data_IF_870270439175
#
_entry.id   IF_870270439175
#
_cell.length_a   1.000
_cell.length_b   1.000
_cell.length_c   1.000
_cell.angle_alpha   90.00
_cell.angle_beta   90.00
_cell.angle_gamma   90.00
#
_symmetry.space_group_name_H-M   'P 1'
#
loop_
_entity.id
_entity.type
_entity.pdbx_description
1 polymer ?
#
# COMPACT_ATOMS: atom_id res chain seq x y z
N UNK A 1 5.17 -22.49 -6.32
CA UNK A 1 5.23 -21.11 -5.48
C UNK A 1 4.73 -21.27 -4.01
N UNK A 2 5.54 -21.20 -2.58
CA UNK A 2 4.85 -20.86 -1.94
C UNK A 2 3.93 -19.80 -1.30
N UNK A 3 2.92 -19.70 -0.80
CA UNK A 3 1.89 -18.39 -0.38
C UNK A 3 1.90 -18.64 1.12
N UNK A 4 1.24 -17.65 1.53
CA UNK A 4 1.60 -17.65 3.01
C UNK A 4 2.57 -18.41 4.27
N UNK A 5 3.73 -17.71 3.66
CA UNK A 5 4.94 -18.44 4.37
C UNK A 5 5.63 -17.23 4.85
N UNK A 6 6.23 -17.37 5.71
CA UNK A 6 7.54 -16.77 6.42
C UNK A 6 8.66 -17.32 6.24
N UNK A 7 9.48 -16.48 6.18
CA UNK A 7 11.31 -17.34 5.80
C UNK A 7 11.90 -16.68 6.94
N UNK A 8 12.69 -17.71 7.88
CA UNK A 8 12.37 -18.43 8.94
C UNK A 8 14.16 -17.93 9.23
N UNK A 9 14.82 -18.90 8.26
CA UNK A 9 16.40 -18.61 8.46
C UNK A 9 17.39 -19.15 6.94
N UNK A 10 18.14 -18.62 7.37
CA UNK A 10 19.00 -18.99 5.74
C UNK A 10 20.62 -19.53 5.96
N UNK A 11 20.89 -21.20 6.12
CA UNK A 11 22.14 -21.61 6.77
C UNK A 11 22.67 -21.35 5.34
N UNK A 12 24.41 -21.83 4.87
CA UNK A 12 25.18 -22.12 4.41
C UNK A 12 25.56 -21.14 3.71
N UNK A 13 25.91 -21.16 2.25
CA UNK A 13 26.85 -20.55 1.28
C UNK A 13 26.70 -20.88 0.19
N UNK A 14 26.91 -19.54 -0.63
CA UNK A 14 26.63 -19.41 -2.55
C UNK A 14 26.84 -20.62 -2.85
N UNK A 15 25.89 -21.31 -3.52
CA UNK A 15 25.88 -22.43 -4.09
C UNK A 15 24.98 -23.71 -3.54
N UNK A 16 25.01 -23.96 -2.11
CA UNK A 16 24.34 -24.56 -1.10
C UNK A 16 23.90 -24.33 0.23
N UNK A 17 22.79 -23.13 0.03
CA UNK A 17 22.33 -22.62 1.38
C UNK A 17 21.13 -23.89 1.37
N UNK A 18 20.48 -23.77 2.95
CA UNK A 18 19.17 -24.23 3.23
C UNK A 18 18.76 -23.23 3.73
N UNK A 19 17.44 -22.79 3.32
CA UNK A 19 16.41 -21.77 3.84
C UNK A 19 14.93 -22.69 4.69
N UNK A 20 15.11 -22.42 5.60
CA UNK A 20 14.23 -22.80 6.51
C UNK A 20 13.06 -21.54 6.04
N UNK A 21 11.36 -22.40 6.10
CA UNK A 21 10.09 -21.43 5.44
C UNK A 21 9.48 -22.12 6.56
N UNK A 22 8.79 -21.57 7.01
CA UNK A 22 7.20 -21.90 7.73
C UNK A 22 6.23 -21.37 7.02
N UNK A 23 5.22 -22.87 6.04
CA UNK A 23 4.19 -22.18 6.00
C UNK A 23 2.94 -22.45 7.10
N UNK A 24 2.08 -21.22 6.90
CA UNK A 24 0.90 -20.58 8.15
C UNK A 24 -0.16 -21.39 7.54
N UNK A 25 -0.95 -22.26 8.41
CA UNK A 25 -2.32 -22.57 8.58
C UNK A 25 -3.26 -21.67 7.59
N UNK A 26 -4.05 -21.94 6.34
CA UNK A 26 -4.53 -21.75 5.78
C UNK A 26 -6.25 -21.37 6.37
N UNK A 27 -5.92 -22.58 7.24
CA UNK A 27 -7.42 -23.27 7.51
C UNK A 27 -8.26 -23.33 6.40
N UNK A 28 -8.01 -23.55 5.29
CA UNK A 28 -8.36 -23.80 4.11
C UNK A 28 -8.35 -24.88 3.12
N UNK A 29 -8.10 -25.88 2.87
CA UNK A 29 -7.46 -26.64 1.87
C UNK A 29 -7.53 -26.03 0.63
N UNK A 30 -6.34 -26.22 -0.13
CA UNK A 30 -6.24 -25.24 -1.40
C UNK A 30 -6.55 -26.19 -2.63
N UNK A 31 -6.03 -27.49 -2.46
CA UNK A 31 -6.91 -27.98 -4.10
C UNK A 31 -8.35 -28.50 -3.60
N UNK A 32 -9.01 -28.17 -2.75
CA UNK A 32 -10.44 -28.58 -2.79
C UNK A 32 -11.00 -27.53 -2.64
N UNK A 33 -10.70 -25.58 -2.60
CA UNK A 33 -11.46 -24.61 -2.37
C UNK A 33 -11.52 -24.41 -3.81
N UNK A 34 -13.38 -23.87 -4.05
CA UNK A 34 -13.51 -23.75 -5.37
C UNK A 34 -13.69 -22.21 -5.57
N UNK A 35 -12.95 -21.73 -4.75
CA UNK A 35 -13.38 -19.97 -4.89
C UNK A 35 -14.76 -19.12 -4.74
N UNK A 36 -15.86 -20.09 -4.06
CA UNK A 36 -17.13 -19.35 -4.89
C UNK A 36 -17.40 -18.38 -3.96
N UNK A 37 -16.82 -18.04 -2.58
CA UNK A 37 -17.06 -16.85 -1.74
C UNK A 37 -18.55 -16.90 -0.93
N UNK A 38 -19.68 -17.98 -1.11
CA UNK A 38 -20.27 -18.51 0.61
C UNK A 38 -20.02 -18.25 1.44
N UNK A 39 -18.36 -18.93 2.19
CA UNK A 39 -18.59 -19.03 3.11
C UNK A 39 -17.79 -17.12 3.84
N UNK A 40 -17.75 -16.61 2.86
CA UNK A 40 -17.55 -15.49 3.53
C UNK A 40 -18.93 -14.46 3.60
N UNK A 41 -19.68 -14.69 2.65
CA UNK A 41 -21.16 -14.20 2.57
C UNK A 41 -21.84 -14.62 4.06
N UNK A 42 -21.52 -15.97 4.57
CA UNK A 42 -22.32 -16.19 5.45
C UNK A 42 -21.66 -16.00 6.88
N UNK A 43 -20.29 -15.49 6.65
CA UNK A 43 -19.68 -14.98 8.46
C UNK A 43 -20.20 -14.13 8.95
N UNK A 44 -20.37 -14.23 10.01
CA UNK A 44 -20.78 -12.88 10.63
C UNK A 44 -20.06 -11.96 11.29
N UNK A 45 -18.76 -12.01 11.08
CA UNK A 45 -17.62 -11.37 11.80
C UNK A 45 -16.78 -10.45 10.81
N UNK A 46 -16.92 -8.95 10.75
CA UNK A 46 -16.69 -8.21 10.34
C UNK A 46 -15.36 -8.19 10.45
N UNK A 47 -14.23 -7.86 9.43
CA UNK A 47 -13.15 -7.31 9.73
C UNK A 47 -12.66 -6.43 8.54
N UNK A 48 -11.31 -5.10 9.03
CA UNK A 48 -10.99 -4.08 8.17
C UNK A 48 -10.19 -4.95 6.91
N UNK A 49 -10.82 -4.22 5.90
CA UNK A 49 -10.21 -4.98 5.04
C UNK A 49 -8.34 -4.33 4.36
N UNK A 50 -7.57 -5.36 4.67
CA UNK A 50 -6.14 -4.23 4.93
C UNK A 50 -5.75 -4.42 3.44
N UNK A 51 -6.01 -5.07 2.27
CA UNK A 51 -5.71 -4.84 1.04
C UNK A 51 -6.44 -3.68 0.57
N UNK A 52 -7.34 -3.59 0.98
CA UNK A 52 -8.19 -2.09 0.62
C UNK A 52 -7.61 -0.96 1.32
N UNK A 53 -7.08 -0.80 2.09
CA UNK A 53 -6.72 0.25 3.09
C UNK A 53 -7.42 0.38 4.12
N UNK A 54 -8.26 -0.61 4.53
CA UNK A 54 -9.32 -0.31 5.31
C UNK A 54 -10.39 0.40 5.07
N UNK A 55 -10.37 1.33 3.78
CA UNK A 55 -11.40 1.67 3.51
C UNK A 55 -12.79 0.83 3.18
N UNK A 56 -12.80 -0.30 3.36
CA UNK A 56 -14.01 -1.42 3.19
C UNK A 56 -14.25 -2.57 4.25
N UNK A 57 -15.18 -2.99 4.54
CA UNK A 57 -15.18 -4.38 5.54
C UNK A 57 -15.46 -5.34 4.97
N UNK A 58 -14.39 -6.66 5.34
CA UNK A 58 -14.69 -7.32 4.31
C UNK A 58 -14.81 -8.81 5.54
N UNK A 59 -14.27 -10.26 5.80
CA UNK A 59 -14.58 -10.76 6.39
C UNK A 59 -13.22 -11.61 6.89
N UNK A 60 -13.09 -12.37 8.06
CA UNK A 60 -11.96 -12.84 8.62
C UNK A 60 -11.66 -14.42 7.38
N UNK A 61 -12.75 -14.49 7.20
CA UNK A 61 -12.58 -15.80 6.12
C UNK A 61 -12.94 -15.04 4.76
N UNK A 62 -12.06 -15.04 3.54
CA UNK A 62 -11.42 -14.16 2.15
C UNK A 62 -10.91 -14.47 1.90
N UNK A 63 -10.95 -13.57 0.29
CA UNK A 63 -9.78 -13.22 -0.61
C UNK A 63 -9.34 -12.18 -0.89
N UNK A 64 -8.48 -12.11 -0.94
CA UNK A 64 -7.80 -10.26 -0.40
C UNK A 64 -8.21 -9.45 -1.78
N UNK A 65 -8.28 -9.93 -3.22
CA UNK A 65 -8.69 -9.94 -4.21
C UNK A 65 -8.85 -10.57 -5.32
N UNK A 66 -9.92 -10.26 -6.48
CA UNK A 66 -10.71 -11.01 -7.10
C UNK A 66 -9.83 -12.04 -8.21
N UNK A 67 -8.39 -11.47 -8.18
CA UNK A 67 -7.18 -12.00 -9.30
C UNK A 67 -6.56 -12.39 -8.08
N UNK A 68 -6.09 -12.65 -6.76
CA UNK A 68 -5.59 -13.67 -6.11
C UNK A 68 -5.06 -15.02 -6.68
N UNK A 69 -3.91 -14.73 -6.69
CA UNK A 69 -3.16 -16.40 -6.97
C UNK A 69 -2.18 -16.92 -5.74
N UNK A 70 -2.27 -18.15 -5.02
CA UNK A 70 -3.83 -19.06 -5.60
C UNK A 70 -5.36 -18.31 -5.79
N UNK A 71 -5.41 -18.70 -6.30
CA UNK A 71 -7.40 -18.40 -6.02
C UNK A 71 -8.40 -19.32 -5.08
N UNK A 72 -7.67 -18.77 -3.79
CA UNK A 72 -8.43 -19.87 -2.60
C UNK A 72 -8.51 -18.70 -1.38
N UNK A 73 -9.32 -19.03 -0.80
CA UNK A 73 -9.49 -18.06 0.25
C UNK A 73 -8.59 -18.47 1.69
N UNK A 74 -8.47 -17.97 2.70
CA UNK A 74 -7.58 -18.17 3.62
C UNK A 74 -8.77 -17.63 4.76
N UNK A 75 -8.50 -18.00 6.24
CA UNK A 75 -9.08 -17.61 7.50
C UNK A 75 -8.07 -16.96 8.12
N UNK A 76 -8.19 -15.70 8.32
CA UNK A 76 -7.53 -14.59 9.33
C UNK A 76 -7.72 -15.46 10.54
N UNK A 77 -6.53 -15.71 11.56
CA UNK A 77 -6.74 -16.34 13.20
C UNK A 77 -7.14 -15.27 13.95
N UNK A 78 -6.77 -14.00 13.36
CA UNK A 78 -6.94 -12.88 14.57
C UNK A 78 -8.41 -12.66 14.36
N UNK A 79 -8.90 -12.63 13.79
CA UNK A 79 -10.29 -12.37 13.71
C UNK A 79 -11.68 -13.69 13.70
N UNK A 80 -11.12 -14.59 13.72
CA UNK A 80 -11.97 -15.37 13.09
C UNK A 80 -12.27 -15.72 14.83
N UNK A 81 -13.65 -15.98 14.91
CA UNK A 81 -14.42 -16.03 15.87
C UNK A 81 -14.31 -17.97 16.44
N UNK A 82 -14.46 -18.86 15.61
CA UNK A 82 -13.81 -19.91 15.67
C UNK A 82 -12.34 -20.30 16.62
N UNK A 83 -11.23 -19.47 15.62
CA UNK A 83 -9.98 -20.08 15.99
C UNK A 83 -9.69 -18.89 17.41
N UNK A 84 -10.19 -18.12 18.14
CA UNK A 84 -9.95 -17.50 19.13
C UNK A 84 -10.93 -17.76 20.04
N UNK A 85 -11.95 -18.52 19.97
CA UNK A 85 -12.77 -18.72 21.01
C UNK A 85 -13.74 -19.91 21.03
N UNK A 86 -13.38 -20.59 20.41
CA UNK A 86 -13.99 -22.39 19.84
C UNK A 86 -15.89 -21.78 19.33
N UNK A 87 -16.37 -20.57 19.20
CA UNK A 87 -17.75 -20.28 19.57
C UNK A 87 -18.63 -20.16 18.04
N UNK A 88 -18.01 -20.31 16.71
CA UNK A 88 -18.54 -20.05 15.26
C UNK A 88 -18.28 -21.10 14.57
N UNK A 89 -19.17 -21.90 13.85
CA UNK A 89 -18.91 -22.49 12.64
C UNK A 89 -19.18 -22.72 11.08
N UNK A 90 -20.22 -21.40 11.37
CA UNK A 90 -21.54 -21.00 10.13
C UNK A 90 -20.72 -21.32 8.96
N UNK A 91 -19.53 -21.03 9.00
CA UNK A 91 -18.79 -21.12 7.36
C UNK A 91 -18.34 -22.58 6.80
N UNK A 92 -18.63 -23.82 7.79
CA UNK A 92 -18.23 -24.98 7.64
C UNK A 92 -19.64 -25.60 6.65
N UNK A 93 -20.66 -25.45 7.36
CA UNK A 93 -21.97 -26.03 6.35
C UNK A 93 -22.27 -26.06 5.15
N UNK A 94 -21.81 -24.34 4.73
CA UNK A 94 -21.76 -23.50 3.55
C UNK A 94 -21.08 -23.79 2.49
N UNK A 95 -19.70 -24.78 2.93
CA UNK A 95 -18.45 -24.90 2.25
C UNK A 95 -19.02 -26.13 1.38
N UNK A 96 -19.43 -26.09 0.61
CA UNK A 96 -19.71 -27.25 -0.66
C UNK A 96 -18.99 -27.92 -0.98
N UNK A 97 -17.65 -27.60 -0.84
CA UNK A 97 -16.68 -28.44 -1.59
C UNK A 97 -15.44 -28.81 -0.13
N UNK A 98 -15.98 -28.80 0.90
CA UNK A 98 -15.64 -29.77 2.53
C UNK A 98 -14.28 -28.72 2.68
N UNK A 99 -13.23 -27.64 1.95
CA UNK A 99 -12.29 -27.26 2.06
C UNK A 99 -11.66 -26.78 3.59
N UNK A 100 -12.83 -26.34 4.57
CA UNK A 100 -12.28 -25.92 5.68
C UNK A 100 -11.92 -27.07 6.79
N UNK A 101 -10.67 -26.68 6.70
CA UNK A 101 -9.66 -27.16 8.10
C UNK A 101 -9.30 -26.52 9.22
N UNK A 102 -9.79 -26.43 10.22
CA UNK A 102 -9.61 -25.40 11.24
C UNK A 102 -8.24 -26.28 12.48
N UNK A 103 -8.44 -27.68 11.73
CA UNK A 103 -7.14 -28.15 12.27
C UNK A 103 -5.79 -27.68 11.75
N UNK A 104 -5.75 -27.23 10.91
CA UNK A 104 -3.99 -27.30 9.83
C UNK A 104 -3.16 -26.63 11.11
N UNK A 105 -2.14 -27.24 10.84
CA UNK A 105 -1.29 -26.86 11.85
C UNK A 105 -0.17 -26.23 10.61
N UNK A 106 0.81 -25.37 11.34
CA UNK A 106 1.90 -24.53 10.35
C UNK A 106 2.96 -25.76 10.07
N UNK A 107 3.08 -25.58 9.11
CA UNK A 107 4.31 -26.86 8.50
C UNK A 107 5.97 -25.79 8.03
N UNK A 108 6.61 -26.19 8.66
CA UNK A 108 8.04 -25.87 8.42
C UNK A 108 8.97 -26.92 7.31
N UNK A 109 9.43 -26.14 6.16
CA UNK A 109 10.35 -26.96 5.75
C UNK A 109 11.48 -26.41 5.03
N UNK A 110 12.67 -27.13 4.70
CA UNK A 110 14.12 -27.09 4.77
C UNK A 110 14.11 -27.23 3.15
N UNK A 111 14.64 -25.76 2.40
CA UNK A 111 14.64 -25.94 1.26
C UNK A 111 16.08 -25.41 0.44
N UNK A 112 16.50 -26.94 -0.17
CA UNK A 112 18.39 -26.99 -0.49
C UNK A 112 17.65 -25.49 -2.02
N UNK A 113 18.71 -24.73 -1.81
CA UNK A 113 18.46 -23.44 -2.69
C UNK A 113 20.26 -23.26 -3.03
N UNK A 114 20.76 -22.65 -4.29
CA UNK A 114 21.50 -21.76 -4.68
C UNK A 114 22.49 -20.79 -4.72
N UNK A 115 21.07 -20.04 -4.72
CA UNK A 115 20.97 -18.85 -4.54
C UNK A 115 19.76 -18.19 -3.91
N UNK A 116 19.95 -17.05 -3.16
CA UNK A 116 18.58 -16.08 -2.85
C UNK A 116 18.83 -14.52 -3.40
N UNK A 117 17.37 -14.25 -3.83
CA UNK A 117 16.89 -13.14 -3.95
C UNK A 117 16.13 -12.49 -3.13
N UNK A 118 16.28 -11.27 -2.61
CA UNK A 118 15.45 -10.85 -1.89
C UNK A 118 14.63 -9.69 -2.90
N UNK A 119 13.25 -10.06 -2.56
CA UNK A 119 12.60 -8.56 -3.12
C UNK A 119 10.77 -8.67 -2.02
N UNK A 120 11.35 -8.10 -0.75
CA UNK A 120 10.33 -8.17 0.25
C UNK A 120 9.66 -6.87 -0.08
N UNK A 121 9.89 -5.79 -1.09
CA UNK A 121 9.42 -4.69 -1.36
C UNK A 121 9.02 -3.57 -1.03
N UNK A 122 8.48 -2.75 -0.01
CA UNK A 122 8.66 -1.72 0.31
C UNK A 122 7.76 -1.54 1.57
N UNK A 123 8.46 -0.94 2.93
CA UNK A 123 7.14 -0.15 3.87
C UNK A 123 6.38 1.31 3.51
N UNK A 124 5.69 1.61 4.46
CA UNK A 124 4.76 2.63 4.60
C UNK A 124 5.49 3.59 5.87
N UNK A 125 4.77 5.17 5.01
CA UNK A 125 5.49 6.17 5.39
C UNK A 125 4.40 6.13 7.02
N UNK A 126 5.48 6.40 8.07
CA UNK A 126 5.00 6.72 9.36
C UNK A 126 3.72 7.40 9.52
N UNK A 127 2.46 6.81 10.58
CA UNK A 127 1.41 7.92 10.82
C UNK A 127 2.14 9.37 11.48
N UNK A 128 2.71 9.70 11.93
CA UNK A 128 3.53 10.68 12.66
C UNK A 128 3.86 11.95 11.84
N UNK A 129 4.22 11.35 10.47
CA UNK A 129 4.85 12.13 9.15
C UNK A 129 3.33 12.54 8.54
N UNK A 130 1.91 11.10 8.11
CA UNK A 130 1.26 11.76 7.64
C UNK A 130 0.29 13.01 8.62
N UNK A 131 0.33 12.59 9.44
CA UNK A 131 -0.47 13.76 10.83
C UNK A 131 0.01 15.27 10.69
N UNK A 132 1.19 15.86 10.23
CA UNK A 132 1.44 16.91 9.77
C UNK A 132 0.56 17.77 8.67
N UNK A 133 -0.13 16.49 7.95
CA UNK A 133 -0.87 16.77 6.86
C UNK A 133 -2.67 16.99 6.87
N UNK A 134 -2.94 16.72 8.31
CA UNK A 134 -4.10 16.18 8.40
C UNK A 134 -4.78 15.17 8.22
N UNK A 135 -3.95 13.90 8.56
CA UNK A 135 -4.65 12.60 8.03
C UNK A 135 -4.85 11.98 9.52
N UNK A 136 -5.94 11.28 9.61
CA UNK A 136 -6.69 10.62 10.41
C UNK A 136 -7.32 12.11 11.06
N UNK A 137 -7.23 12.79 11.58
CA UNK A 137 -7.60 14.36 11.89
C UNK A 137 -8.63 14.58 10.71
N UNK A 138 -9.19 14.48 9.79
CA UNK A 138 -10.01 14.97 8.84
C UNK A 138 -10.17 13.60 8.23
N UNK A 139 -11.51 12.72 7.58
CA UNK A 139 -11.56 11.99 6.70
C UNK A 139 -11.43 12.27 5.31
N UNK A 140 -11.38 13.56 5.18
CA UNK A 140 -10.78 13.73 3.02
C UNK A 140 -9.43 14.13 2.99
N UNK A 141 -8.59 13.59 4.09
CA UNK A 141 -7.43 13.80 3.79
C UNK A 141 -6.82 12.47 3.47
N UNK A 142 -6.58 11.68 1.97
CA UNK A 142 -6.63 10.29 1.97
C UNK A 142 -4.82 10.31 1.63
N UNK A 143 -4.01 9.19 1.56
CA UNK A 143 -2.39 9.15 0.86
C UNK A 143 -3.08 8.41 -0.29
N UNK A 144 -2.11 8.02 -1.29
CA UNK A 144 -2.38 8.11 -2.62
C UNK A 144 -2.58 6.77 -2.73
N UNK A 145 -1.94 5.95 -1.58
CA UNK A 145 -2.84 4.04 -2.07
C UNK A 145 -3.92 3.98 -1.35
N UNK A 146 -4.73 4.64 -0.73
CA UNK A 146 -6.18 4.54 -0.02
C UNK A 146 -6.56 5.04 -1.71
N UNK A 147 -5.85 6.13 -1.98
CA UNK A 147 -6.97 6.55 -2.96
C UNK A 147 -6.82 6.23 -4.56
N UNK A 148 -5.70 5.29 -4.91
CA UNK A 148 -5.47 4.09 -5.94
C UNK A 148 -6.74 3.35 -5.76
N UNK A 149 -7.04 2.92 -4.50
CA UNK A 149 -8.04 1.79 -3.89
C UNK A 149 -9.44 2.84 -4.14
N UNK A 150 -9.72 3.62 -4.07
CA UNK A 150 -10.76 4.43 -4.35
C UNK A 150 -10.63 4.54 -6.25
N UNK A 151 -9.86 4.47 -6.64
CA UNK A 151 -10.15 4.57 -8.36
C UNK A 151 -9.79 3.72 -9.18
N UNK A 152 -9.65 2.26 -8.27
CA UNK A 152 -9.71 1.15 -8.56
C UNK A 152 -11.11 0.59 -9.09
N UNK A 153 -11.12 0.19 -10.26
CA UNK A 153 -12.50 -0.75 -10.76
C UNK A 153 -12.65 -2.13 -9.57
N UNK A 154 -12.03 -2.30 -9.43
CA UNK A 154 -11.89 -3.52 -8.25
C UNK A 154 -11.90 -3.02 -6.90
N UNK A 155 -11.66 -1.92 -6.80
CA UNK A 155 -12.02 -1.21 -5.68
C UNK A 155 -12.96 -1.19 -4.68
N UNK A 156 -13.38 -0.82 -3.87
CA UNK A 156 -14.21 -0.53 -2.33
C UNK A 156 -15.57 0.40 -2.85
N UNK A 157 -14.96 1.42 -4.10
CA UNK A 157 -15.37 2.72 -4.37
C UNK A 157 -15.80 2.07 -6.15
N UNK A 158 -15.42 0.83 -6.54
CA UNK A 158 -15.53 0.83 -8.22
C UNK A 158 -15.31 2.26 -9.04
N UNK A 159 -14.35 2.84 -8.62
CA UNK A 159 -13.96 3.58 -9.49
C UNK A 159 -14.35 5.32 -9.24
N UNK A 160 -15.01 5.45 -8.00
CA UNK A 160 -15.91 6.57 -7.85
C UNK A 160 -15.45 7.18 -6.38
N UNK A 161 -14.94 8.38 -6.86
CA UNK A 161 -14.60 8.84 -5.70
C UNK A 161 -15.29 9.86 -5.02
N UNK A 162 -15.15 10.02 -3.87
CA UNK A 162 -16.36 10.13 -2.66
C UNK A 162 -15.49 11.18 -1.57
N UNK A 163 -15.75 12.36 -1.05
CA UNK A 163 -15.28 12.44 0.16
C UNK A 163 -15.87 11.94 1.33
N UNK A 164 -15.36 11.42 2.02
CA UNK A 164 -15.30 10.36 2.97
C UNK A 164 -16.34 11.32 3.78
N UNK A 165 -16.34 12.60 4.24
CA UNK A 165 -17.02 13.41 5.29
C UNK A 165 -18.63 13.69 5.34
N UNK A 166 -18.90 13.48 3.90
CA UNK A 166 -20.36 14.07 3.53
C UNK A 166 -20.80 13.06 2.26
N UNK A 167 -20.15 12.51 1.64
CA UNK A 167 -20.20 11.20 0.25
C UNK A 167 -20.11 11.63 -0.82
N UNK A 168 -20.35 13.34 -0.76
CA UNK A 168 -20.10 14.03 -2.11
C UNK A 168 -18.47 13.34 -2.73
N UNK A 169 -19.17 13.76 -3.90
CA UNK A 169 -17.95 13.72 -5.47
C UNK A 169 -17.00 15.04 -5.25
N UNK A 170 -15.69 14.77 -5.15
CA UNK A 170 -14.68 16.21 -5.16
C UNK A 170 -14.86 16.93 -5.91
N UNK A 171 -14.63 18.46 -6.13
CA UNK A 171 -14.84 18.86 -7.28
C UNK A 171 -13.25 19.64 -6.98
N UNK A 172 -12.99 19.57 -6.13
CA UNK A 172 -11.14 20.43 -6.05
C UNK A 172 -10.22 19.39 -5.40
N UNK A 173 -9.69 18.86 -5.88
CA UNK A 173 -8.63 17.60 -5.06
C UNK A 173 -7.33 18.84 -5.27
N UNK A 174 -6.64 18.41 -4.46
CA UNK A 174 -4.81 19.27 -3.84
C UNK A 174 -4.31 17.59 -4.07
N UNK A 175 -3.28 17.41 -4.63
CA UNK A 175 -2.25 16.34 -4.53
C UNK A 175 -0.91 17.17 -3.84
N UNK A 176 -0.44 16.40 -2.53
CA UNK A 176 0.86 17.24 -1.96
C UNK A 176 2.04 16.41 -2.12
N UNK A 177 3.09 16.77 -2.72
CA UNK A 177 4.49 15.45 -3.11
C UNK A 177 4.65 15.62 -1.82
N UNK A 178 5.96 14.79 -2.10
CA UNK A 178 7.10 14.37 -1.21
C UNK A 178 7.18 13.84 0.46
N UNK A 179 5.29 14.10 0.33
CA UNK A 179 4.93 13.33 1.96
C UNK A 179 5.89 12.12 2.60
N UNK A 180 6.44 12.50 3.64
CA UNK A 180 7.58 11.63 3.84
C UNK A 180 8.88 11.14 2.85
N UNK A 181 8.97 12.27 2.37
CA UNK A 181 10.70 11.99 1.22
C UNK A 181 11.25 13.54 1.18
N UNK A 182 11.66 13.43 0.88
CA UNK A 182 12.56 14.70 1.00
C UNK A 182 12.63 16.00 2.53
N UNK A 183 12.52 15.21 3.11
CA UNK A 183 12.08 15.87 4.76
C UNK A 183 12.86 15.28 6.03
N UNK A 184 13.66 16.41 6.69
CA UNK A 184 14.31 16.13 7.38
C UNK A 184 13.95 15.92 8.64
N UNK A 185 12.28 16.51 8.87
CA UNK A 185 11.80 16.20 10.21
C UNK A 185 11.15 14.98 10.12
N UNK A 186 11.39 13.81 8.91
CA UNK A 186 10.81 12.60 9.37
C UNK A 186 12.38 11.76 9.17
N UNK A 187 13.15 11.96 8.54
CA UNK A 187 15.05 11.77 8.40
C UNK A 187 14.37 10.80 7.25
N UNK A 188 13.84 11.24 6.46
CA UNK A 188 13.66 10.46 5.03
C UNK A 188 14.51 11.32 4.14
N UNK A 189 15.48 11.72 3.82
CA UNK A 189 16.53 12.56 3.26
C UNK A 189 16.43 12.29 1.64
N UNK A 190 16.01 11.00 1.13
CA UNK A 190 16.31 10.42 0.07
C UNK A 190 14.87 10.82 -0.74
N UNK A 191 14.64 10.74 -2.02
CA UNK A 191 13.64 10.89 -2.80
C UNK A 191 13.15 9.42 -3.03
N UNK A 192 11.85 9.26 -2.92
CA UNK A 192 10.78 8.02 -3.49
C UNK A 192 10.82 7.64 -5.17
N UNK A 193 11.37 8.34 -5.63
CA UNK A 193 11.60 8.15 -7.02
C UNK A 193 10.03 8.32 -8.15
N UNK A 194 9.25 7.56 -7.04
CA UNK A 194 8.16 7.12 -7.83
C UNK A 194 6.88 8.35 -7.85
N UNK A 195 6.41 8.61 -7.06
CA UNK A 195 5.43 9.57 -6.00
C UNK A 195 5.06 10.73 -7.25
N UNK A 196 6.19 11.49 -7.92
CA UNK A 196 5.33 12.49 -8.82
C UNK A 196 5.12 11.96 -10.02
N UNK A 197 4.99 10.53 -10.54
CA UNK A 197 4.63 9.96 -11.24
C UNK A 197 3.33 8.99 -11.35
N UNK A 198 3.13 8.19 -9.64
CA UNK A 198 1.77 7.78 -9.69
C UNK A 198 0.52 9.38 -9.51
N UNK A 199 1.12 10.53 -8.90
CA UNK A 199 0.19 11.53 -9.18
C UNK A 199 -0.24 11.81 -10.12
N UNK A 200 0.22 12.10 -11.05
CA UNK A 200 0.62 12.48 -12.76
C UNK A 200 -1.01 11.35 -13.06
N UNK A 201 -0.39 9.86 -12.61
CA UNK A 201 -1.30 9.03 -13.25
C UNK A 201 -2.81 8.80 -12.69
N UNK A 202 -2.79 9.36 -11.31
CA UNK A 202 -3.86 9.16 -10.33
C UNK A 202 -4.71 10.12 -10.97
N UNK A 203 -4.54 11.67 -10.86
CA UNK A 203 -4.84 12.66 -11.73
C UNK A 203 -5.42 12.49 -13.10
N UNK A 204 -4.75 11.94 -14.03
CA UNK A 204 -4.70 11.82 -15.39
C UNK A 204 -6.48 10.80 -15.11
N UNK A 205 -6.29 9.81 -14.70
CA UNK A 205 -7.40 8.62 -14.59
C UNK A 205 -8.60 9.41 -13.51
N UNK A 206 -8.71 10.28 -12.77
CA UNK A 206 -9.49 11.23 -12.25
C UNK A 206 -9.96 12.24 -13.43
N UNK A 207 -9.39 13.06 -14.03
CA UNK A 207 -9.90 13.87 -15.35
C UNK A 207 -10.28 12.89 -16.28
N UNK A 208 -10.52 11.70 -16.92
CA UNK A 208 -10.37 11.25 -17.56
C UNK A 208 -11.68 10.82 -17.22
N UNK A 209 -12.23 10.00 -15.85
CA UNK A 209 -13.71 10.03 -15.61
C UNK A 209 -14.52 11.32 -15.19
N UNK A 210 -13.58 12.58 -14.80
CA UNK A 210 -14.57 13.46 -14.79
C UNK A 210 -13.47 14.89 -15.18
N UNK A 211 -14.31 15.10 -16.51
CA UNK A 211 -13.55 16.35 -17.09
C UNK A 211 -13.64 17.62 -16.34
N UNK A 212 -14.75 17.86 -15.01
CA UNK A 212 -14.81 19.13 -14.64
C UNK A 212 -14.08 19.46 -13.28
N UNK A 213 -13.11 18.21 -13.38
CA UNK A 213 -12.40 18.41 -11.72
C UNK A 213 -11.16 19.41 -11.61
N UNK A 214 -11.21 19.94 -11.00
CA UNK A 214 -9.88 21.18 -10.51
C UNK A 214 -8.68 20.18 -9.79
N UNK A 215 -8.58 19.76 -10.41
CA UNK A 215 -6.85 19.47 -9.93
C UNK A 215 -5.56 20.33 -9.56
N UNK A 216 -4.77 20.03 -8.61
CA UNK A 216 -3.47 21.02 -8.35
C UNK A 216 -2.49 19.88 -7.97
N UNK A 217 -1.74 20.05 -8.22
CA UNK A 217 -0.10 19.00 -8.09
C UNK A 217 0.53 20.06 -7.64
N UNK A 218 1.04 20.00 -5.88
CA UNK A 218 1.90 21.09 -4.91
C UNK A 218 3.18 20.24 -5.04
N UNK A 219 4.41 20.65 -5.68
CA UNK A 219 5.34 20.46 -5.84
C UNK A 219 6.81 21.24 -5.26
N UNK A 220 7.71 20.14 -5.08
CA UNK A 220 9.18 20.87 -5.12
C UNK A 220 9.98 21.04 -6.34
N UNK A 221 9.95 20.11 -6.96
CA UNK A 221 10.53 19.63 -8.53
C UNK A 221 10.22 18.08 -8.84
N UNK A 222 9.30 18.14 -10.23
CA UNK A 222 8.61 17.60 -10.35
C UNK A 222 9.78 16.16 -11.13
N UNK A 223 9.84 15.07 -10.87
CA UNK A 223 10.45 14.05 -11.36
C UNK A 223 10.03 13.05 -12.48
N UNK A 224 9.92 13.66 -13.62
CA UNK A 224 9.46 12.84 -14.52
C UNK A 224 10.95 11.44 -15.35
N UNK A 225 11.36 10.80 -14.33
CA UNK A 225 12.84 10.25 -14.79
C UNK A 225 12.26 9.30 -15.25
N UNK A 226 11.51 8.88 -16.52
CA UNK A 226 11.22 7.94 -17.42
C UNK A 226 11.54 7.63 -18.94
N UNK A 227 11.04 7.03 -19.49
CA UNK A 227 11.08 6.97 -21.32
C UNK A 227 9.61 7.41 -21.72
N UNK A 228 9.07 8.80 -21.59
CA UNK A 228 7.98 9.39 -22.57
C UNK A 228 7.29 9.85 -20.87
N UNK A 229 8.13 9.66 -19.54
CA UNK A 229 7.27 10.45 -18.51
C UNK A 229 7.00 11.99 -18.70
N UNK A 230 7.83 12.99 -19.14
CA UNK A 230 7.75 14.06 -19.94
C UNK A 230 6.31 14.36 -20.38
N UNK A 231 6.30 13.63 -21.73
CA UNK A 231 4.88 13.50 -22.04
C UNK A 231 3.99 13.27 -21.17
N UNK A 232 4.22 12.42 -19.98
CA UNK A 232 2.54 12.30 -19.35
C UNK A 232 2.63 13.25 -18.96
N UNK A 233 3.10 14.14 -17.94
CA UNK A 233 3.08 15.51 -17.50
C UNK A 233 2.41 16.57 -18.58
N UNK A 234 3.34 16.43 -20.10
CA UNK A 234 2.80 17.47 -20.60
C UNK A 234 1.06 17.48 -20.94
N UNK A 235 0.62 16.18 -21.02
CA UNK A 235 -0.62 15.67 -21.45
C UNK A 235 -1.56 15.85 -19.84
N UNK A 236 -0.84 15.86 -18.70
CA UNK A 236 -1.33 15.93 -17.87
C UNK A 236 -2.14 17.62 -17.39
N UNK A 237 -0.60 18.26 -18.20
CA UNK A 237 -0.88 20.03 -18.11
C UNK A 237 -1.79 20.17 -19.28
N UNK A 238 -2.17 19.93 -20.36
CA UNK A 238 -2.68 19.94 -21.34
C UNK A 238 -4.63 19.24 -21.20
N UNK A 239 -4.54 18.54 -19.95
CA UNK A 239 -5.62 18.08 -19.88
C UNK A 239 -6.30 19.08 -18.17
N UNK A 240 -5.32 20.34 -18.57
CA UNK A 240 -5.84 21.37 -17.09
C UNK A 240 -5.65 21.04 -15.68
N UNK A 241 -4.83 19.96 -15.81
CA UNK A 241 -4.15 19.46 -14.22
C UNK A 241 -3.02 20.81 -13.43
N UNK A 242 -3.42 21.57 -12.91
CA UNK A 242 -2.41 22.67 -12.33
C UNK A 242 -1.04 22.43 -11.62
N UNK A 243 0.31 22.55 -12.20
CA UNK A 243 1.01 22.55 -11.21
C UNK A 243 1.57 23.44 -10.70
N UNK A 244 1.74 23.73 -8.72
CA UNK A 244 1.53 24.58 -8.42
C UNK A 244 3.54 24.24 -7.56
N UNK A 245 4.41 25.26 -7.90
CA UNK A 245 5.53 24.96 -7.53
C UNK A 245 5.54 25.50 -6.14
N UNK A 246 5.31 24.76 -4.82
CA UNK A 246 5.13 25.17 -3.52
C UNK A 246 5.42 23.55 -2.68
N UNK A 247 5.85 24.15 -1.31
CA UNK A 247 6.34 23.22 -0.30
C UNK A 247 4.68 23.44 0.74
N UNK A 248 3.63 22.59 0.34
CA UNK A 248 2.51 22.90 1.59
C UNK A 248 3.30 22.65 3.12
N UNK A 249 2.36 23.69 3.90
CA UNK A 249 3.28 23.66 5.33
C UNK A 249 2.10 22.78 6.17
N UNK A 250 0.97 22.86 5.77
CA UNK A 250 0.07 21.99 6.47
C UNK A 250 -1.36 22.38 5.80
N UNK A 251 -2.37 20.97 6.22
CA UNK A 251 -4.09 20.99 5.80
C UNK A 251 -4.34 21.30 6.88
N UNK A 252 -5.50 22.10 7.21
CA UNK A 252 -6.17 22.02 8.00
C UNK A 252 -7.98 22.23 7.86
N UNK A 253 -8.71 21.10 8.53
CA UNK A 253 -10.42 21.83 8.31
C UNK A 253 -10.99 23.09 8.07
N UNK A 254 -11.79 22.86 7.61
CA UNK A 254 -12.01 24.85 7.27
C UNK A 254 -13.59 24.46 7.00
N UNK A 255 -14.51 25.20 7.69
CA UNK A 255 -16.10 24.66 7.08
C UNK A 255 -16.44 23.20 7.19
N UNK A 256 -16.78 22.79 6.04
CA UNK A 256 -16.88 21.81 5.08
C UNK A 256 -15.72 21.08 4.32
N UNK A 257 -14.67 21.76 4.16
CA UNK A 257 -13.92 21.40 3.64
C UNK A 257 -12.52 21.23 4.01
N UNK A 258 -11.45 21.34 3.33
CA UNK A 258 -10.06 21.10 3.57
C UNK A 258 -9.23 22.70 3.64
N UNK A 259 -8.63 23.37 3.78
CA UNK A 259 -7.84 24.60 3.82
C UNK A 259 -6.20 24.23 3.94
N UNK A 260 -5.28 24.34 2.49
CA UNK A 260 -4.03 23.92 2.48
C UNK A 260 -3.40 25.76 2.72
N UNK A 261 -2.17 25.61 3.54
CA UNK A 261 -1.51 26.88 3.64
C UNK A 261 -0.03 26.29 2.60
N UNK A 262 0.29 26.85 1.89
CA UNK A 262 1.49 27.12 1.27
C UNK A 262 2.42 28.30 0.86
N UNK A 263 3.61 28.47 0.88
CA UNK A 263 4.13 29.40 0.26
C UNK A 263 4.55 29.27 -0.86
N UNK A 264 4.31 30.27 -1.99
CA UNK A 264 4.84 30.65 -2.73
C UNK A 264 6.49 31.23 -3.31
N UNK A 265 6.99 30.75 -4.41
CA UNK A 265 8.73 31.01 -4.79
C UNK A 265 9.04 32.60 -4.46
N UNK A 266 7.73 33.94 -4.60
CA UNK A 266 7.82 34.87 -4.29
C UNK A 266 7.56 34.99 -2.64
N UNK A 267 7.38 34.40 -1.86
CA UNK A 267 7.48 34.47 -0.46
C UNK A 267 5.97 34.75 -0.16
N UNK A 268 4.56 34.91 -0.76
CA UNK A 268 3.33 34.93 -0.14
C UNK A 268 2.93 33.56 0.45
N UNK A 269 2.32 33.56 1.44
CA UNK A 269 1.44 32.74 1.80
C UNK A 269 0.18 32.63 1.37
N UNK A 270 -0.28 31.58 0.76
CA UNK A 270 -1.56 30.91 0.40
C UNK A 270 -2.16 30.47 1.01
N UNK A 271 -3.68 30.36 0.95
CA UNK A 271 -4.41 29.51 1.63
C UNK A 271 -5.43 29.09 0.45
N UNK A 272 -5.59 28.14 0.32
CA UNK A 272 -6.19 27.46 -0.73
C UNK A 272 -7.84 26.29 0.09
N UNK A 273 -8.92 26.31 -0.60
CA UNK A 273 -9.59 25.70 -0.09
C UNK A 273 -9.74 24.37 -1.01
N UNK A 274 -9.72 23.42 -0.63
CA UNK A 274 -10.62 21.96 -1.49
C UNK A 274 -11.37 20.95 -0.78
N UNK A 275 -11.91 20.34 -1.50
CA UNK A 275 -12.70 19.28 -1.12
C UNK A 275 -12.06 18.19 -0.37
N UNK A 276 -10.91 17.02 -1.17
CA UNK A 276 -9.91 16.37 -0.72
C UNK A 276 -8.66 16.45 -1.07
N UNK A 277 -7.93 15.98 -0.07
CA UNK A 277 -6.17 16.20 -0.30
C UNK A 277 -5.80 14.50 -0.41
N UNK A 278 -4.80 14.42 -1.76
CA UNK A 278 -4.10 12.75 -1.44
C UNK A 278 -2.95 13.65 -1.62
N UNK A 279 -2.68 12.79 -0.27
CA UNK A 279 -0.78 13.04 0.25
C UNK A 279 -0.09 11.77 -0.81
N UNK A 280 0.68 11.92 -1.64
CA UNK A 280 1.73 11.36 -2.32
C UNK A 280 2.78 10.81 -1.43
N UNK A 281 2.34 9.94 -0.58
CA UNK A 281 3.13 9.07 0.18
C UNK A 281 4.71 8.37 -0.22
N UNK A 282 6.20 8.64 0.00
CA UNK A 282 7.18 8.04 0.00
C UNK A 282 7.10 6.82 0.18
N UNK A 283 7.78 5.61 0.16
CA UNK A 283 8.08 4.48 0.18
C UNK A 283 9.38 3.97 1.11
N UNK A 284 9.14 3.62 2.45
CA UNK A 284 10.13 3.51 3.02
C UNK A 284 10.76 1.89 3.18
N UNK A 285 11.50 1.14 4.28
CA UNK A 285 12.02 0.30 4.17
C UNK A 285 11.00 -0.80 4.67
N UNK A 286 10.99 -2.18 4.14
CA UNK A 286 10.61 -3.45 4.60
C UNK A 286 10.32 -3.41 6.23
N UNK A 287 8.94 -3.26 6.62
CA UNK A 287 8.62 -3.00 7.92
C UNK A 287 9.25 -3.82 8.62
N UNK A 288 10.11 -5.13 8.19
CA UNK A 288 11.10 -5.84 9.51
C UNK A 288 12.20 -6.23 8.15
N UNK A 289 12.93 -4.71 8.05
CA UNK A 289 13.57 -4.54 6.98
C UNK A 289 15.40 -5.55 8.14
N UNK A 290 15.26 -5.04 8.87
CA UNK A 290 16.14 -5.17 9.94
C UNK A 290 16.21 -6.82 10.30
N UNK A 291 15.18 -7.99 10.49
CA UNK A 291 15.00 -8.90 10.60
C UNK A 291 15.12 -9.79 8.82
N UNK A 292 14.63 -9.17 8.16
CA UNK A 292 15.55 -9.75 6.96
C UNK A 292 16.70 -10.04 7.03
N UNK A 293 17.72 -9.02 7.53
CA UNK A 293 19.01 -8.50 7.48
C UNK A 293 19.84 -9.47 8.07
N UNK A 294 19.19 -10.07 9.31
CA UNK A 294 19.87 -10.84 10.42
C UNK A 294 19.54 -12.46 10.16
N UNK A 295 18.31 -12.49 9.07
CA UNK A 295 18.27 -13.99 9.09
C UNK A 295 19.12 -14.31 7.38
N UNK A 296 19.14 -13.31 6.20
CA UNK A 296 20.07 -13.13 5.72
C UNK A 296 21.72 -12.72 5.33
N UNK A 297 21.65 -12.25 6.49
CA UNK A 297 23.32 -11.22 6.76
C UNK A 297 23.82 -10.58 5.67
N UNK A 298 22.52 -9.58 5.38
CA UNK A 298 22.93 -8.63 4.76
C UNK A 298 23.06 -7.23 5.57
N UNK A 299 23.81 -6.20 4.66
CA UNK A 299 23.69 -5.00 5.55
C UNK A 299 22.94 -4.55 4.47
N UNK A 300 22.60 -3.06 5.79
CA UNK A 300 21.45 -2.21 5.25
C UNK A 300 22.09 -0.75 5.31
N UNK A 301 21.61 -0.02 4.34
CA UNK A 301 21.77 1.77 4.51
C UNK A 301 21.62 1.95 5.46
N UNK A 302 21.83 3.84 5.80
CA UNK A 302 21.31 4.23 6.76
C UNK A 302 19.88 4.80 7.00
N UNK A 303 18.91 4.03 5.93
CA UNK A 303 17.52 4.52 5.83
C UNK A 303 16.90 2.96 5.50
N UNK A 304 17.57 1.78 6.65
CA UNK A 304 17.40 0.59 6.53
C UNK A 304 16.88 -0.24 5.01
N UNK A 305 17.09 0.58 3.71
CA UNK A 305 17.39 -0.46 2.70
C UNK A 305 18.35 -1.21 2.61
N UNK A 306 18.03 -2.55 1.50
CA UNK A 306 19.46 -3.28 1.50
C UNK A 306 20.66 -2.41 0.39
N UNK A 307 21.66 -2.51 1.48
CA UNK A 307 23.21 -1.88 0.67
C UNK A 307 23.28 -2.51 -0.27
N UNK A 308 23.79 -1.72 -1.45
CA UNK A 308 24.46 -2.91 -2.87
C UNK A 308 25.76 -1.71 -3.52
N UNK A 309 26.08 -1.88 -3.83
CA UNK A 309 27.56 -1.29 -4.61
C UNK A 309 26.96 -0.63 -6.01
N UNK A 310 27.10 0.52 -6.19
CA UNK A 310 26.99 1.40 -7.70
C UNK A 310 26.95 0.74 -8.71
N UNK A 311 28.16 -0.22 -9.20
CA UNK A 311 28.56 -0.79 -10.19
C UNK A 311 27.94 -2.16 -10.41
N UNK A 312 27.17 -2.69 -8.95
CA UNK A 312 26.52 -4.43 -8.73
C UNK A 312 25.29 -4.16 -8.33
N UNK A 313 24.70 -3.16 -8.39
CA UNK A 313 23.30 -2.74 -7.95
C UNK A 313 22.41 -3.62 -7.13
N UNK A 314 22.22 -4.97 -7.98
CA UNK A 314 21.47 -5.98 -8.05
C UNK A 314 22.19 -7.02 -6.67
N UNK A 315 23.42 -6.90 -6.34
CA UNK A 315 24.23 -7.96 -5.68
C UNK A 315 24.10 -7.48 -4.53
N UNK A 316 24.12 -8.25 -2.97
CA UNK A 316 24.54 -8.18 -1.66
C UNK A 316 26.03 -8.19 -1.48
N UNK A 317 26.40 -7.72 -0.65
CA UNK A 317 27.97 -8.22 -0.24
C UNK A 317 27.93 -9.50 0.26
N UNK A 318 27.11 -10.40 0.38
CA UNK A 318 26.78 -11.75 1.22
C UNK A 318 26.50 -12.20 -0.19
N UNK A 319 27.77 -13.42 -0.71
CA UNK A 319 27.72 -13.46 -2.48
C UNK A 319 26.74 -15.13 -2.08
N UNK A 320 26.06 -15.34 -2.99
CA UNK A 320 24.80 -15.96 -3.04
C UNK A 320 23.33 -15.76 -3.29
#
# INVERSE_FOLDING_TARGET
>A
MLTNADFLALAGKQGDFTARIRLRPRYIDTDSCTACGLCTQYCPRHHVDPYNEGLALTRPIHIDYAQAVPATYYIDPESCLYLQHDTCQICVPVCQSHAINFNQQPEELDLKVGAVILTPGFGRISGKTLAKFGYEAHPDVVTSIEFERMTSASGPFQGEVKCFSDGRHPHRLAFIQCVGSRDLGCDNGYCSSVCCMYAIKEALVVKEHDPDVEITIYYMDIRTQGKDFDKARERAEAMGIKFVRAKVAGVTPWKNRLQLTYSTLDGRHEFEPVDMVVLSVGLESPRDAAGIADITGIELNRYDFAKSDTLSPLTTRRAG
#
